data_IF_333134725847
#
_entry.id   IF_333134725847
#
_cell.length_a   1.000
_cell.length_b   1.000
_cell.length_c   1.000
_cell.angle_alpha   90.00
_cell.angle_beta   90.00
_cell.angle_gamma   90.00
#
_symmetry.space_group_name_H-M   'P 1'
#
loop_
_entity.id
_entity.type
_entity.pdbx_description
1 polymer ?
#
# COMPACT_ATOMS: atom_id res chain seq x y z
N UNK A 1 -17.84 -1.28 -16.94
CA UNK A 1 -17.98 -2.55 -17.32
C UNK A 1 -19.16 -3.47 -16.95
N UNK A 2 -19.52 -4.27 -17.73
CA UNK A 2 -20.70 -5.31 -17.40
C UNK A 2 -19.64 -6.67 -17.22
N UNK A 3 -19.57 -7.05 -15.22
CA UNK A 3 -18.97 -7.71 -14.35
C UNK A 3 -19.64 -9.57 -15.10
N UNK A 4 -19.28 -10.29 -15.48
CA UNK A 4 -20.35 -11.57 -15.81
C UNK A 4 -20.63 -12.51 -14.17
N UNK A 5 -21.18 -13.18 -13.99
CA UNK A 5 -21.29 -13.45 -12.95
C UNK A 5 -20.31 -13.99 -12.14
N UNK A 6 -19.31 -15.19 -13.30
CA UNK A 6 -18.46 -15.72 -12.93
C UNK A 6 -17.18 -14.87 -12.43
N UNK A 7 -17.43 -13.45 -12.69
CA UNK A 7 -16.15 -12.56 -12.05
C UNK A 7 -17.34 -12.13 -11.18
N UNK A 8 -17.84 -11.96 -10.30
CA UNK A 8 -18.66 -11.36 -9.50
C UNK A 8 -18.75 -12.88 -8.34
N UNK A 9 -18.88 -14.03 -8.69
CA UNK A 9 -18.76 -14.99 -7.72
C UNK A 9 -16.81 -15.42 -7.39
N UNK A 10 -16.08 -14.98 -7.98
CA UNK A 10 -14.61 -14.92 -7.91
C UNK A 10 -14.28 -13.96 -7.22
N UNK A 11 -14.67 -12.62 -7.61
CA UNK A 11 -14.23 -11.67 -6.49
C UNK A 11 -15.02 -12.08 -5.42
N UNK A 12 -16.16 -12.29 -5.11
CA UNK A 12 -16.68 -12.38 -3.61
C UNK A 12 -16.14 -13.76 -2.68
N UNK A 13 -15.45 -14.83 -3.62
CA UNK A 13 -14.79 -15.91 -3.08
C UNK A 13 -13.08 -15.21 -3.02
N UNK A 14 -12.74 -14.79 -3.40
CA UNK A 14 -11.47 -14.03 -3.10
C UNK A 14 -11.52 -13.64 -2.14
N UNK A 15 -12.11 -12.44 -1.75
CA UNK A 15 -12.54 -11.48 -0.55
C UNK A 15 -12.91 -12.70 0.98
N UNK A 16 -13.94 -13.22 0.69
CA UNK A 16 -14.00 -14.47 1.77
C UNK A 16 -12.59 -15.50 2.04
N UNK A 17 -11.81 -15.59 0.72
CA UNK A 17 -10.99 -16.57 1.34
C UNK A 17 -9.92 -15.40 2.14
N UNK A 18 -9.49 -14.30 1.67
CA UNK A 18 -8.48 -13.65 2.13
C UNK A 18 -8.97 -13.24 3.34
N UNK A 19 -9.97 -12.93 3.64
CA UNK A 19 -10.80 -12.34 5.29
C UNK A 19 -10.56 -14.12 6.05
N UNK A 20 -11.02 -14.59 5.69
CA UNK A 20 -11.04 -16.14 6.23
C UNK A 20 -9.34 -16.68 6.23
N UNK A 21 -8.41 -16.37 5.65
CA UNK A 21 -6.96 -16.93 6.29
C UNK A 21 -6.41 -16.02 7.00
N UNK A 22 -6.79 -14.64 7.19
CA UNK A 22 -6.13 -13.59 7.61
C UNK A 22 -6.53 -14.20 9.17
N UNK A 23 -8.24 -13.94 9.59
CA UNK A 23 -8.73 -14.52 11.04
C UNK A 23 -8.30 -15.48 11.14
N UNK A 24 -8.22 -16.65 10.17
CA UNK A 24 -7.58 -17.50 11.30
C UNK A 24 -5.88 -17.93 11.44
N UNK A 25 -5.04 -16.93 10.23
CA UNK A 25 -3.74 -17.05 11.00
C UNK A 25 -3.37 -16.06 12.06
N UNK A 26 -4.60 -15.22 12.37
CA UNK A 26 -4.23 -13.81 13.46
C UNK A 26 -4.83 -14.92 14.74
N UNK A 27 -5.17 -15.29 14.82
CA UNK A 27 -5.13 -16.23 16.09
C UNK A 27 -3.88 -16.48 17.27
N UNK A 28 -3.88 -15.79 18.28
CA UNK A 28 -2.74 -16.27 19.13
C UNK A 28 -2.54 -15.24 20.45
N UNK A 29 -1.84 -14.75 20.91
CA UNK A 29 -1.40 -13.82 22.07
C UNK A 29 -2.28 -12.58 21.54
N UNK A 30 -2.84 -12.05 23.30
CA UNK A 30 -3.68 -11.06 23.36
C UNK A 30 -2.93 -10.26 24.38
N UNK A 31 -2.06 -9.87 23.97
CA UNK A 31 -1.42 -8.65 24.53
C UNK A 31 -0.93 -7.40 22.76
N UNK A 32 -0.45 -6.30 24.08
CA UNK A 32 -0.03 -5.23 22.78
C UNK A 32 0.67 -5.63 22.15
N UNK A 33 2.14 -6.58 22.27
CA UNK A 33 3.14 -6.86 21.50
C UNK A 33 2.29 -7.97 20.09
N UNK A 34 1.09 -8.90 20.64
CA UNK A 34 1.00 -9.76 19.64
C UNK A 34 -0.27 -8.69 18.69
N UNK A 35 -1.15 -7.62 19.46
CA UNK A 35 -1.69 -6.44 17.88
C UNK A 35 -1.41 -5.67 17.47
N UNK A 36 -0.04 -5.08 18.08
CA UNK A 36 0.44 -3.81 17.46
C UNK A 36 1.68 -4.48 16.63
N UNK A 37 2.44 -5.61 16.76
CA UNK A 37 3.89 -6.08 16.45
C UNK A 37 3.86 -7.19 15.64
N UNK A 38 2.81 -8.25 15.87
CA UNK A 38 2.51 -9.86 16.09
C UNK A 38 3.54 -10.34 16.46
N UNK A 39 3.38 -10.06 17.69
CA UNK A 39 4.51 -10.63 18.63
C UNK A 39 5.97 -10.72 18.93
N UNK A 40 6.63 -9.45 17.47
CA UNK A 40 7.47 -9.67 17.20
C UNK A 40 8.03 -11.17 16.00
N UNK A 41 7.19 -11.86 15.77
CA UNK A 41 7.25 -13.25 15.39
C UNK A 41 7.40 -13.41 13.87
N UNK A 42 7.37 -11.93 12.82
CA UNK A 42 7.44 -12.12 11.59
C UNK A 42 8.85 -12.83 11.05
N UNK A 43 8.56 -13.46 10.03
CA UNK A 43 9.73 -14.06 9.19
C UNK A 43 10.15 -13.22 8.11
N UNK A 44 11.24 -13.32 7.24
CA UNK A 44 11.67 -12.20 7.15
C UNK A 44 11.15 -12.22 5.37
N UNK A 45 11.06 -13.05 5.04
CA UNK A 45 9.84 -13.49 4.10
C UNK A 45 8.33 -12.90 3.61
N UNK A 46 7.88 -13.12 4.92
CA UNK A 46 6.36 -12.10 5.18
C UNK A 46 6.72 -11.00 4.99
N UNK A 47 7.59 -10.36 5.70
CA UNK A 47 7.73 -9.41 6.16
C UNK A 47 8.12 -8.47 4.54
N UNK A 48 8.88 -9.10 3.78
CA UNK A 48 9.41 -8.27 2.28
C UNK A 48 8.13 -8.75 1.45
N UNK A 49 7.07 -9.97 1.39
CA UNK A 49 5.92 -9.59 0.97
C UNK A 49 4.74 -8.50 1.13
N UNK A 50 4.72 -8.98 2.59
CA UNK A 50 3.56 -7.77 3.08
C UNK A 50 3.99 -6.54 2.77
N UNK A 51 6.05 -5.84 2.62
CA UNK A 51 6.13 -4.72 2.50
C UNK A 51 5.98 -4.18 1.27
N UNK A 52 6.12 -5.29 0.06
CA UNK A 52 5.26 -4.95 -1.14
C UNK A 52 4.15 -4.78 -1.33
N UNK A 53 3.35 -5.62 -0.91
CA UNK A 53 1.77 -6.08 -0.66
C UNK A 53 1.30 -4.51 -0.52
N UNK A 54 1.56 -4.03 0.27
CA UNK A 54 1.12 -2.59 1.14
C UNK A 54 1.35 -1.18 0.70
N UNK A 55 2.61 -1.85 -0.26
CA UNK A 55 3.01 -0.22 -0.98
C UNK A 55 2.59 -0.72 -2.43
N UNK A 56 1.94 -2.14 -3.12
CA UNK A 56 1.22 -2.08 -4.09
C UNK A 56 -0.11 -1.53 -3.97
N UNK A 57 -0.45 -0.54 -4.92
CA UNK A 57 -1.65 0.09 -4.65
C UNK A 57 -2.89 0.43 -6.00
N UNK A 58 -4.10 0.93 -5.69
CA UNK A 58 -4.36 1.25 -7.33
C UNK A 58 -3.46 2.48 -7.63
N UNK A 59 -2.37 3.35 -7.28
CA UNK A 59 -1.53 3.96 -7.65
C UNK A 59 -0.90 3.72 -8.54
N UNK A 60 -0.11 2.45 -7.83
CA UNK A 60 0.78 1.66 -8.87
C UNK A 60 0.18 1.17 -10.86
N UNK A 61 -1.18 0.06 -10.26
CA UNK A 61 -1.77 -0.43 -11.68
C UNK A 61 -2.43 0.82 -12.59
N UNK A 62 -2.77 1.78 -11.47
CA UNK A 62 -3.89 2.67 -12.70
C UNK A 62 -2.69 4.04 -13.01
N UNK A 63 -2.11 4.24 -11.78
CA UNK A 63 -1.30 5.47 -12.18
C UNK A 63 0.12 5.39 -12.92
N UNK A 64 0.96 4.55 -12.49
CA UNK A 64 2.18 4.12 -12.89
C UNK A 64 2.08 3.53 -14.15
N UNK A 65 0.61 2.87 -14.38
CA UNK A 65 0.71 2.54 -15.74
C UNK A 65 0.36 3.52 -16.42
N UNK A 66 -0.73 4.29 -16.20
CA UNK A 66 -1.04 5.62 -17.48
C UNK A 66 0.11 6.35 -17.16
N UNK A 67 1.37 6.89 -16.74
CA UNK A 67 2.53 7.39 -16.89
C UNK A 67 3.21 6.27 -17.77
N UNK A 68 3.45 4.81 -17.97
CA UNK A 68 3.95 3.77 -18.71
C UNK A 68 3.42 4.43 -19.85
N UNK A 69 1.90 4.51 -20.31
CA UNK A 69 1.32 4.86 -21.78
C UNK A 69 1.73 6.24 -21.64
N UNK A 70 1.93 7.21 -21.09
CA UNK A 70 2.72 8.49 -21.56
C UNK A 70 3.98 8.77 -21.94
N UNK A 71 4.82 8.49 -20.89
CA UNK A 71 5.96 9.15 -20.69
C UNK A 71 7.11 7.36 -20.88
N UNK A 72 6.41 6.27 -20.90
CA UNK A 72 7.03 4.98 -20.69
C UNK A 72 8.02 4.58 -19.59
N UNK A 73 9.33 3.95 -19.96
CA UNK A 73 9.90 3.31 -18.45
C UNK A 73 10.59 4.16 -17.62
N UNK A 74 10.23 5.53 -18.07
CA UNK A 74 11.33 6.45 -16.98
C UNK A 74 10.72 6.47 -15.81
N UNK A 75 9.66 6.30 -15.69
CA UNK A 75 8.60 6.24 -14.31
C UNK A 75 9.32 5.40 -13.48
N UNK A 76 9.45 4.07 -13.77
CA UNK A 76 10.56 3.13 -13.18
C UNK A 76 11.50 3.33 -12.53
N UNK A 77 12.06 4.37 -12.46
CA UNK A 77 13.17 5.11 -11.64
C UNK A 77 12.60 5.71 -10.53
N UNK A 78 11.22 5.81 -9.84
CA UNK A 78 10.56 5.80 -8.81
C UNK A 78 11.13 4.49 -7.65
N UNK A 79 10.71 3.35 -8.51
CA UNK A 79 10.48 1.82 -8.01
C UNK A 79 12.10 1.40 -7.70
N UNK A 80 12.86 1.94 -8.31
CA UNK A 80 14.45 1.46 -8.31
C UNK A 80 14.74 2.58 -7.41
N UNK A 81 15.34 3.82 -7.16
CA UNK A 81 15.09 4.37 -6.14
C UNK A 81 14.82 3.71 -4.47
N UNK A 82 13.62 3.55 -4.83
CA UNK A 82 12.84 2.92 -3.35
C UNK A 82 14.09 1.50 -3.32
N UNK A 83 14.13 0.52 -4.00
CA UNK A 83 14.83 -0.14 -3.71
C UNK A 83 16.06 -0.55 -3.06
N UNK A 84 16.55 0.80 -3.72
CA UNK A 84 18.56 1.81 -2.81
C UNK A 84 17.92 1.89 -1.27
N UNK A 85 16.60 2.46 -1.56
CA UNK A 85 15.98 3.52 -0.22
C UNK A 85 16.03 2.37 0.69
N UNK A 86 15.48 0.94 0.54
CA UNK A 86 15.12 -0.43 1.26
C UNK A 86 16.39 -1.11 1.86
N UNK A 87 17.51 -1.05 1.21
CA UNK A 87 18.93 -1.32 1.23
C UNK A 87 19.54 -0.35 2.60
N UNK A 88 19.41 1.35 2.58
CA UNK A 88 19.61 1.87 3.33
C UNK A 88 19.51 1.85 5.16
N UNK A 89 17.67 1.61 4.66
CA UNK A 89 16.82 1.64 5.65
C UNK A 89 17.61 0.46 6.66
N UNK A 90 17.76 -0.53 5.81
CA UNK A 90 17.86 -2.05 6.42
C UNK A 90 19.29 -1.96 6.70
N UNK A 91 19.99 -1.03 6.78
CA UNK A 91 21.59 -1.45 6.94
C UNK A 91 22.04 -0.30 8.50
N UNK A 92 21.02 0.95 7.51
CA UNK A 92 21.13 1.76 9.19
C UNK A 92 20.35 2.19 10.05
N UNK A 93 18.66 2.36 9.47
CA UNK A 93 17.47 2.45 10.36
C UNK A 93 17.26 1.73 11.28
N UNK A 94 17.40 0.30 10.87
CA UNK A 94 17.04 -1.19 11.45
C UNK A 94 17.50 -1.21 12.56
N UNK A 95 18.49 -1.32 12.73
CA UNK A 95 19.83 -1.79 13.76
C UNK A 95 19.06 -0.74 14.85
N UNK A 96 19.13 0.54 14.60
CA UNK A 96 18.51 1.27 15.93
C UNK A 96 17.34 1.61 16.19
N UNK A 97 16.50 1.07 15.65
CA UNK A 97 15.00 1.08 15.82
C UNK A 97 14.59 -0.31 16.78
N UNK A 98 15.12 -1.42 15.69
CA UNK A 98 15.24 -2.46 17.09
C UNK A 98 15.82 -2.60 18.25
N UNK A 99 17.15 -2.39 18.22
CA UNK A 99 17.54 -2.22 19.78
C UNK A 99 16.83 -1.47 20.63
N UNK A 100 16.31 -0.03 19.66
CA UNK A 100 15.82 0.92 21.18
C UNK A 100 14.10 -0.10 21.14
N UNK A 101 14.12 -1.07 20.59
CA UNK A 101 12.65 -2.37 21.10
C UNK A 101 11.43 -1.17 20.92
N UNK A 102 11.61 -0.54 20.36
CA UNK A 102 9.96 0.44 20.13
C UNK A 102 8.91 0.50 19.38
N UNK A 103 7.99 0.68 19.64
CA UNK A 103 6.75 0.58 19.10
C UNK A 103 6.10 1.29 17.78
N UNK A 104 7.19 2.43 17.78
CA UNK A 104 6.29 3.39 16.91
C UNK A 104 7.87 4.49 16.70
N UNK A 105 7.68 4.76 15.68
CA UNK A 105 9.08 6.27 15.27
C UNK A 105 8.49 7.54 16.11
N UNK A 106 7.60 7.86 16.80
CA UNK A 106 7.71 9.37 17.90
C UNK A 106 8.24 8.42 18.93
N UNK A 107 7.97 7.70 19.52
CA UNK A 107 8.83 6.58 20.47
C UNK A 107 10.06 6.82 20.41
N UNK A 108 10.56 6.43 19.24
CA UNK A 108 12.37 7.07 18.38
C UNK A 108 12.65 8.47 18.65
N UNK A 109 12.09 9.49 18.39
CA UNK A 109 11.76 10.68 18.23
C UNK A 109 12.38 11.23 20.29
N UNK A 110 11.99 10.35 21.35
CA UNK A 110 12.10 10.57 22.29
C UNK A 110 13.39 10.27 22.61
N UNK A 111 14.14 9.36 22.64
CA UNK A 111 15.34 8.88 22.68
C UNK A 111 16.64 9.72 22.43
N UNK A 112 15.80 10.12 20.97
CA UNK A 112 17.16 11.32 20.67
C UNK A 112 17.02 12.73 21.00
N UNK A 113 15.75 13.25 21.90
CA UNK A 113 15.39 14.59 21.35
C UNK A 113 14.05 14.46 22.93
N UNK A 114 13.25 14.66 22.51
CA UNK A 114 12.48 14.26 24.23
C UNK A 114 11.02 14.41 23.45
N UNK A 115 10.32 14.45 25.07
CA UNK A 115 9.41 13.87 25.10
C UNK A 115 7.80 14.78 24.21
N UNK A 116 8.32 16.17 24.31
CA UNK A 116 7.65 17.15 23.64
C UNK A 116 7.62 16.82 21.80
N UNK A 117 8.19 16.28 21.42
CA UNK A 117 8.91 16.03 20.36
C UNK A 117 8.10 15.04 20.41
N UNK A 118 8.05 13.61 20.59
CA UNK A 118 6.98 12.49 20.81
C UNK A 118 5.86 12.45 20.26
N UNK A 119 5.41 13.79 21.14
CA UNK A 119 3.84 13.88 21.52
C UNK A 119 3.47 15.05 20.38
N UNK A 120 4.29 15.84 19.95
CA UNK A 120 3.94 16.78 18.46
C UNK A 120 3.89 15.98 17.36
N UNK A 121 4.96 14.97 17.36
CA UNK A 121 4.91 14.34 15.90
C UNK A 121 4.09 12.71 15.74
N UNK A 122 3.24 12.67 17.46
CA UNK A 122 2.43 11.53 17.34
C UNK A 122 1.22 12.33 17.03
N UNK A 123 0.90 13.78 17.69
CA UNK A 123 -0.60 14.30 17.10
C UNK A 123 -0.69 14.58 15.49
N UNK A 124 0.62 15.30 15.19
CA UNK A 124 0.73 15.37 13.49
C UNK A 124 0.42 14.16 12.73
N UNK A 125 0.99 13.07 12.70
CA UNK A 125 1.09 11.72 12.19
C UNK A 125 -0.58 11.38 12.15
N UNK A 126 -1.07 12.06 13.58
CA UNK A 126 -2.47 11.32 13.58
C UNK A 126 -3.23 11.94 13.26
N UNK A 127 -3.20 12.90 13.09
CA UNK A 127 -4.05 13.90 12.33
C UNK A 127 -3.95 14.06 10.97
N UNK A 128 -2.70 13.72 10.25
CA UNK A 128 -2.32 13.49 8.86
C UNK A 128 -3.35 11.98 8.09
N UNK A 129 -3.01 10.87 9.11
CA UNK A 129 -3.48 9.89 8.84
C UNK A 129 -5.61 9.96 8.84
N UNK A 130 -6.19 10.42 9.83
CA UNK A 130 -7.52 10.29 9.66
C UNK A 130 -7.61 11.58 8.61
N UNK A 131 -7.53 12.62 8.54
CA UNK A 131 -8.07 14.02 7.59
C UNK A 131 -7.43 13.45 6.43
N UNK A 132 -6.52 12.94 6.57
CA UNK A 132 -5.76 12.88 4.79
C UNK A 132 -5.99 11.58 4.33
N UNK A 133 -4.94 10.60 4.59
CA UNK A 133 -4.77 9.25 4.65
C UNK A 133 -6.00 8.24 4.61
N UNK A 134 -6.48 8.46 5.35
CA UNK A 134 -7.87 6.93 5.42
C UNK A 134 -8.81 7.64 5.00
N UNK A 135 -8.72 8.96 4.83
CA UNK A 135 -10.32 9.44 4.14
C UNK A 135 -10.02 9.55 2.52
N UNK A 136 -9.07 9.16 1.90
CA UNK A 136 -8.28 9.81 0.77
C UNK A 136 -9.02 8.23 0.31
N UNK A 137 -8.10 7.18 0.85
CA UNK A 137 -8.00 5.72 0.65
C UNK A 137 -9.53 5.43 0.19
N UNK A 138 -10.30 5.91 1.62
CA UNK A 138 -11.68 5.09 1.24
C UNK A 138 -12.58 5.41 0.53
N UNK A 139 -12.51 7.05 0.38
CA UNK A 139 -13.08 7.47 -1.20
C UNK A 139 -12.60 7.08 -2.42
N UNK A 140 -11.15 6.73 -2.67
CA UNK A 140 -10.91 6.51 -3.66
C UNK A 140 -11.22 5.04 -4.44
N UNK A 141 -11.48 4.14 -3.19
CA UNK A 141 -11.90 2.99 -2.95
C UNK A 141 -13.21 2.90 -3.23
N UNK A 142 -14.47 3.25 -2.31
CA UNK A 142 -15.62 3.98 -2.63
C UNK A 142 -15.83 4.37 -4.33
N UNK A 143 -15.13 4.91 -4.82
CA UNK A 143 -15.30 5.60 -6.20
C UNK A 143 -14.55 4.09 -7.51
N UNK A 144 -13.95 3.32 -6.94
CA UNK A 144 -13.74 2.64 -7.85
C UNK A 144 -14.58 1.13 -7.61
N UNK A 145 -15.40 1.36 -6.65
CA UNK A 145 -16.66 0.04 -6.35
C UNK A 145 -18.12 0.67 -7.40
N UNK A 146 -17.89 2.03 -7.09
CA UNK A 146 -19.14 2.91 -7.82
C UNK A 146 -18.58 2.22 -9.47
N UNK A 147 -17.67 2.48 -9.86
CA UNK A 147 -17.14 2.95 -11.48
C UNK A 147 -17.79 1.13 -11.83
N UNK A 148 -17.28 -0.31 -10.79
CA UNK A 148 -17.13 -1.57 -11.25
C UNK A 148 -18.81 -1.79 -11.12
N UNK A 149 -19.16 -1.41 -9.57
CA UNK A 149 -20.49 -2.59 -9.64
C UNK A 149 -21.75 -1.58 -9.33
N UNK A 150 -21.62 0.09 -9.65
CA UNK A 150 -22.48 1.11 -9.54
C UNK A 150 -23.05 0.61 -8.22
N UNK A 151 -22.25 0.41 -7.10
CA UNK A 151 -22.58 0.67 -5.67
C UNK A 151 -22.46 2.29 -5.70
N UNK A 152 -23.46 2.88 -4.64
CA UNK A 152 -23.04 3.93 -4.01
C UNK A 152 -21.84 4.31 -2.92
N UNK A 153 -21.60 5.69 -3.81
CA UNK A 153 -20.07 5.80 -2.71
C UNK A 153 -20.36 5.60 -1.53
N UNK A 154 -21.21 6.58 -1.08
CA UNK A 154 -21.43 6.19 0.63
C UNK A 154 -21.40 4.65 1.17
N UNK A 155 -22.53 4.17 0.51
CA UNK A 155 -22.43 2.17 0.81
C UNK A 155 -21.32 1.60 0.67
N UNK A 156 -20.15 2.31 -0.26
CA UNK A 156 -19.15 1.43 -0.48
C UNK A 156 -17.79 2.12 0.44
N UNK A 157 -18.24 3.98 0.56
CA UNK A 157 -17.00 4.08 2.08
C UNK A 157 -17.12 3.21 3.22
N UNK A 158 -18.55 2.87 3.57
CA UNK A 158 -18.55 2.07 4.50
C UNK A 158 -18.44 0.76 4.85
N UNK A 159 -18.76 0.22 3.62
CA UNK A 159 -18.42 -1.48 2.98
C UNK A 159 -16.99 -1.31 3.45
N UNK A 160 -16.24 -0.46 3.00
CA UNK A 160 -14.70 -0.63 2.53
C UNK A 160 -14.43 -0.26 4.53
N UNK A 161 -14.86 0.63 4.88
CA UNK A 161 -14.31 1.08 6.36
C UNK A 161 -14.72 -0.03 7.70
N UNK A 162 -15.86 -0.98 7.30
CA UNK A 162 -16.65 -1.63 7.86
C UNK A 162 -15.33 -3.18 7.58
N UNK A 163 -15.29 -3.70 6.31
CA UNK A 163 -14.68 -4.68 6.18
C UNK A 163 -13.11 -4.42 6.79
N UNK A 164 -12.41 -3.64 6.42
CA UNK A 164 -10.98 -3.51 6.80
C UNK A 164 -10.58 -3.60 8.63
N UNK A 165 -11.68 -2.00 9.13
CA UNK A 165 -11.93 -2.31 10.50
C UNK A 165 -11.79 -3.40 11.24
N UNK A 166 -13.15 -4.53 10.75
CA UNK A 166 -13.75 -5.25 11.66
C UNK A 166 -12.57 -6.64 11.92
N UNK A 167 -11.30 -6.84 10.34
CA UNK A 167 -10.38 -8.13 10.79
C UNK A 167 -9.07 -7.34 11.55
N UNK A 168 -9.11 -5.96 11.36
CA UNK A 168 -7.94 -5.24 12.28
C UNK A 168 -8.25 -5.40 13.47
N UNK A 169 -9.57 -5.17 14.04
CA UNK A 169 -9.77 -4.66 15.21
C UNK A 169 -9.60 -6.08 16.20
N UNK A 170 -9.89 -7.66 15.45
CA UNK A 170 -9.90 -8.78 15.69
C UNK A 170 -8.36 -8.95 16.13
N UNK A 171 -7.78 -8.64 14.53
CA UNK A 171 -6.25 -9.57 14.40
C UNK A 171 -5.08 -8.62 14.53
N UNK A 172 -5.21 -7.41 14.53
CA UNK A 172 -4.02 -6.59 14.93
C UNK A 172 -3.02 -6.27 13.32
N UNK A 173 -1.84 -6.40 13.81
CA UNK A 173 -0.70 -6.19 12.61
C UNK A 173 -0.95 -7.97 12.15
N UNK A 174 -1.04 -8.90 12.59
CA UNK A 174 -1.04 -10.14 12.27
C UNK A 174 -1.85 -10.35 11.05
N UNK A 175 -3.16 -9.58 11.38
CA UNK A 175 -4.13 -10.42 10.29
C UNK A 175 -3.99 -9.35 8.90
N UNK A 176 -3.56 -8.09 9.38
CA UNK A 176 -2.85 -7.36 7.86
C UNK A 176 -2.03 -8.21 7.32
N UNK A 177 -1.07 -8.40 7.70
CA UNK A 177 0.22 -8.63 6.90
C UNK A 177 -0.29 -10.15 6.45
N UNK A 178 -0.69 -10.97 6.57
CA UNK A 178 -1.59 -12.25 6.20
C UNK A 178 -2.21 -11.86 4.93
N UNK A 179 -3.25 -10.51 5.50
CA UNK A 179 -4.27 -10.08 4.20
C UNK A 179 -3.44 -9.57 2.76
N UNK A 180 -2.44 -8.64 3.38
CA UNK A 180 -1.19 -8.36 2.59
C UNK A 180 -0.75 -9.42 1.75
N UNK A 181 -0.35 -10.78 1.92
CA UNK A 181 0.38 -11.25 1.92
C UNK A 181 -0.38 -12.07 -0.01
N UNK A 182 -1.63 -12.38 0.85
CA UNK A 182 -2.86 -13.44 -0.21
C UNK A 182 -2.78 -12.20 -1.62
N UNK A 183 -3.14 -11.32 -1.14
CA UNK A 183 -3.44 -9.67 -2.29
C UNK A 183 -2.52 -9.33 -3.09
N UNK A 184 -1.54 -9.16 -2.71
CA UNK A 184 -0.11 -8.53 -3.02
C UNK A 184 0.70 -9.60 -3.75
N UNK A 185 0.17 -10.86 -3.51
CA UNK A 185 0.85 -12.33 -4.83
C UNK A 185 -0.49 -12.46 -5.71
N UNK A 186 -1.44 -12.34 -5.20
CA UNK A 186 -2.25 -12.22 -6.19
C UNK A 186 -2.60 -11.03 -7.74
N UNK A 187 -1.89 -9.54 -6.87
CA UNK A 187 -1.83 -8.56 -7.50
C UNK A 187 -0.53 -8.75 -8.69
N UNK A 188 0.87 -9.47 -7.82
CA UNK A 188 2.00 -9.59 -8.71
C UNK A 188 1.74 -10.67 -9.91
N UNK A 189 0.69 -11.80 -9.22
CA UNK A 189 0.97 -13.02 -10.25
C UNK A 189 -0.08 -12.65 -11.52
N UNK A 190 -0.94 -11.88 -11.01
CA UNK A 190 -2.09 -11.32 -12.40
C UNK A 190 -1.37 -10.10 -12.76
N UNK A 191 -0.33 -9.34 -11.93
CA UNK A 191 0.38 -8.59 -13.52
C UNK A 191 1.57 -9.04 -14.31
N UNK A 192 1.90 -9.83 -13.82
CA UNK A 192 2.58 -10.71 -14.62
C UNK A 192 1.53 -11.86 -15.48
N UNK A 193 0.65 -12.02 -15.47
CA UNK A 193 -0.25 -12.75 -16.38
C UNK A 193 -0.53 -11.58 -17.49
N UNK A 194 -0.84 -10.47 -17.29
CA UNK A 194 -1.61 -9.48 -18.08
C UNK A 194 -0.15 -8.85 -18.58
N UNK A 195 0.68 -8.67 -18.64
CA UNK A 195 2.29 -8.75 -19.48
C UNK A 195 2.42 -9.76 -20.09
N UNK A 196 2.57 -11.11 -20.18
CA UNK A 196 2.45 -12.11 -20.85
C UNK A 196 1.54 -12.26 -22.10
N UNK A 197 -0.14 -11.65 -21.33
CA UNK A 197 -0.79 -12.03 -22.53
C UNK A 197 -0.65 -10.90 -23.54
N UNK A 198 -0.57 -9.41 -22.70
CA UNK A 198 0.04 -7.91 -23.66
C UNK A 198 1.39 -8.84 -24.55
N UNK A 199 2.05 -9.07 -24.26
CA UNK A 199 3.45 -9.66 -25.21
C UNK A 199 2.68 -10.63 -26.20
N UNK A 200 2.37 -11.63 -26.14
CA UNK A 200 1.31 -12.16 -27.17
C UNK A 200 0.32 -11.87 -27.97
N UNK A 201 -0.25 -11.01 -26.99
CA UNK A 201 -1.10 -10.07 -28.58
C UNK A 201 -0.92 -8.99 -29.26
N UNK A 202 0.50 -8.39 -28.78
CA UNK A 202 1.49 -7.68 -29.62
C UNK A 202 2.14 -8.95 -30.68
N UNK A 203 2.02 -9.97 -30.62
CA UNK A 203 3.13 -10.60 -31.53
C UNK A 203 4.13 -11.08 -30.96
N UNK A 204 5.05 -10.72 -29.91
CA UNK A 204 6.06 -11.23 -29.07
C UNK A 204 6.73 -9.82 -28.45
N UNK A 205 7.87 -10.57 -27.80
CA UNK A 205 8.74 -8.92 -27.58
C UNK A 205 9.17 -8.20 -28.36
N UNK A 206 9.57 -9.02 -29.85
CA UNK A 206 9.91 -8.05 -30.86
C UNK A 206 9.44 -6.91 -31.38
N UNK A 207 7.93 -7.11 -31.77
CA UNK A 207 7.40 -6.05 -32.07
C UNK A 207 6.41 -4.86 -31.16
N UNK A 208 7.27 -5.50 -29.42
CA UNK A 208 6.55 -4.86 -28.15
C UNK A 208 7.61 -3.46 -28.00
N UNK A 209 9.29 -4.18 -28.73
CA UNK A 209 10.39 -3.34 -28.49
C UNK A 209 10.46 -2.17 -29.91
N UNK A 210 9.51 -2.38 -30.87
CA UNK A 210 9.73 -1.82 -32.57
C UNK A 210 8.37 -0.33 -31.71
N UNK A 211 7.23 -1.15 -30.88
CA UNK A 211 6.44 0.22 -30.76
C UNK A 211 6.90 0.57 -29.78
N UNK A 212 7.63 -0.13 -28.70
CA UNK A 212 8.00 1.04 -27.68
C UNK A 212 9.32 1.87 -27.91
N UNK A 213 9.30 2.29 -28.80
CA UNK A 213 10.47 2.81 -29.51
C UNK A 213 10.28 4.59 -28.65
N UNK A 214 11.38 4.87 -28.71
CA UNK A 214 11.67 5.98 -27.90
C UNK A 214 10.97 5.86 -26.32
N UNK A 215 10.10 4.69 -25.82
CA UNK A 215 9.14 4.85 -24.90
C UNK A 215 10.08 4.12 -23.44
N UNK A 216 11.25 3.33 -23.50
CA UNK A 216 12.17 2.09 -23.14
C UNK A 216 13.17 3.31 -22.53
N UNK A 217 13.39 4.47 -22.58
CA UNK A 217 14.47 5.15 -21.50
C UNK A 217 14.15 5.69 -20.36
N UNK A 218 15.17 5.21 -19.50
CA UNK A 218 15.07 5.15 -17.84
C UNK A 218 15.57 6.75 -17.49
N UNK A 219 15.91 7.60 -18.15
CA UNK A 219 15.96 8.46 -17.52
C UNK A 219 15.91 10.04 -18.36
N UNK A 220 15.56 10.64 -18.06
CA UNK A 220 14.54 11.97 -18.87
C UNK A 220 15.76 13.41 -18.52
N UNK A 221 16.01 14.29 -19.39
CA UNK A 221 16.23 15.11 -18.93
C UNK A 221 16.19 15.97 -17.94
N UNK A 222 17.39 16.87 -17.44
CA UNK A 222 17.62 17.56 -16.40
C UNK A 222 16.12 19.01 -16.32
N UNK A 223 15.91 19.22 -17.57
CA UNK A 223 14.73 20.07 -17.64
C UNK A 223 13.75 19.96 -18.08
N UNK A 224 13.25 18.44 -18.11
CA UNK A 224 11.92 17.60 -17.97
C UNK A 224 10.77 18.79 -16.87
N UNK A 225 9.85 18.89 -17.33
CA UNK A 225 8.91 19.56 -15.89
C UNK A 225 8.74 19.00 -14.75
N UNK A 226 8.14 17.59 -14.85
CA UNK A 226 7.92 16.92 -14.01
C UNK A 226 9.11 15.71 -13.41
N UNK A 227 10.25 15.13 -14.04
CA UNK A 227 10.91 14.33 -13.69
C UNK A 227 12.46 14.21 -14.32
N UNK A 228 12.78 15.65 -13.70
CA UNK A 228 14.43 15.93 -13.86
C UNK A 228 15.30 14.81 -13.29
N UNK A 229 16.47 14.09 -14.29
CA UNK A 229 16.96 13.02 -13.48
C UNK A 229 18.05 13.68 -12.17
N UNK A 230 18.00 14.96 -12.13
CA UNK A 230 18.52 15.34 -11.05
C UNK A 230 18.18 15.28 -9.63
N UNK A 231 16.83 15.65 -9.71
CA UNK A 231 15.62 15.46 -8.72
C UNK A 231 15.22 13.98 -8.59
N UNK A 232 15.46 12.96 -9.52
CA UNK A 232 15.12 11.72 -9.26
C UNK A 232 16.19 10.73 -8.76
N UNK A 233 17.61 11.14 -9.05
CA UNK A 233 18.61 10.42 -8.86
C UNK A 233 19.68 10.71 -7.47
N UNK A 234 19.78 12.28 -7.21
CA UNK A 234 20.33 12.74 -6.22
C UNK A 234 19.87 13.96 -5.94
N UNK A 235 18.29 14.43 -5.94
CA UNK A 235 17.58 15.64 -5.36
C UNK A 235 16.68 15.29 -4.39
N UNK A 236 15.29 15.58 -4.88
CA UNK A 236 14.23 15.73 -4.33
C UNK A 236 13.67 14.12 -4.21
N UNK A 237 13.96 13.04 -4.64
CA UNK A 237 12.58 11.53 -4.88
C UNK A 237 13.31 11.04 -3.64
N UNK A 238 14.70 11.38 -2.82
CA UNK A 238 14.94 10.95 -1.82
C UNK A 238 14.49 11.18 -0.66
N UNK A 239 13.73 12.49 -0.18
CA UNK A 239 12.92 12.47 0.54
C UNK A 239 12.01 12.05 0.98
N UNK A 240 10.63 11.95 -0.45
CA UNK A 240 9.75 11.10 -0.14
C UNK A 240 10.17 9.48 0.26
N UNK A 241 10.87 9.14 -0.38
CA UNK A 241 11.57 7.56 -0.31
C UNK A 241 12.22 7.70 1.13
N UNK A 242 13.06 8.53 1.82
CA UNK A 242 13.08 7.89 2.80
C UNK A 242 12.54 8.13 4.18
N UNK A 243 11.61 8.73 3.96
CA UNK A 243 10.18 8.88 4.96
C UNK A 243 9.54 7.64 4.59
N UNK A 244 8.95 7.63 3.34
CA UNK A 244 8.11 6.41 3.02
C UNK A 244 8.64 4.82 3.71
N UNK A 245 9.74 4.48 3.10
CA UNK A 245 10.51 3.42 3.83
C UNK A 245 11.45 3.53 5.10
N UNK A 246 11.44 4.26 5.80
CA UNK A 246 12.66 4.21 6.83
C UNK A 246 11.76 4.99 7.84
N UNK A 247 10.65 5.95 7.97
CA UNK A 247 10.45 6.82 9.06
C UNK A 247 8.56 6.61 8.85
N UNK A 248 7.95 6.09 7.64
CA UNK A 248 6.64 6.24 7.67
C UNK A 248 5.64 5.04 8.77
N UNK A 249 5.48 5.57 9.88
CA UNK A 249 4.96 4.21 11.14
C UNK A 249 4.22 2.49 10.81
N UNK A 250 3.72 2.87 9.33
CA UNK A 250 2.94 1.51 9.19
C UNK A 250 4.04 0.76 8.56
N UNK A 251 4.86 1.52 7.65
CA UNK A 251 6.04 0.55 6.97
C UNK A 251 6.89 -0.06 7.59
N UNK A 252 7.59 1.05 8.53
CA UNK A 252 8.66 0.48 9.30
C UNK A 252 7.85 -0.36 10.86
N UNK A 253 6.37 -0.56 10.94
CA UNK A 253 6.18 -1.22 11.94
C UNK A 253 6.06 -2.92 11.22
N UNK A 254 6.25 -2.95 10.00
CA UNK A 254 6.07 -4.70 9.69
C UNK A 254 7.98 -5.26 10.25
N UNK A 255 8.81 -3.89 10.10
CA UNK A 255 10.30 -4.66 10.32
C UNK A 255 9.82 -4.62 11.59
N UNK A 256 9.62 -3.80 12.37
CA UNK A 256 9.54 -3.73 14.27
C UNK A 256 8.89 -4.96 14.56
N UNK A 257 8.23 -5.57 13.84
CA UNK A 257 8.15 -7.07 14.35
C UNK A 257 8.64 -8.24 13.72
N UNK A 258 9.83 -7.91 13.44
CA UNK A 258 10.48 -8.75 12.63
C UNK A 258 11.10 -9.88 14.14
N UNK A 259 11.33 -11.13 13.84
CA UNK A 259 11.59 -12.07 14.63
C UNK A 259 13.05 -11.80 15.24
N UNK A 260 14.27 -11.16 14.53
CA UNK A 260 15.47 -10.75 14.53
C UNK A 260 16.18 -9.52 13.73
N UNK A 261 16.93 -9.05 13.71
CA UNK A 261 17.52 -8.13 13.29
C UNK A 261 17.93 -8.46 11.52
N UNK A 262 18.34 -9.84 11.43
CA UNK A 262 18.77 -10.35 10.53
C UNK A 262 17.23 -10.91 9.30
N UNK A 263 15.96 -10.96 10.18
CA UNK A 263 14.68 -11.56 9.56
C UNK A 263 14.33 -10.18 8.96
N UNK A 264 14.55 -9.13 10.17
CA UNK A 264 13.72 -7.46 9.24
C UNK A 264 14.93 -7.00 8.22
N UNK A 265 16.03 -7.31 8.03
CA UNK A 265 17.02 -6.74 7.32
C UNK A 265 16.75 -7.87 5.37
N UNK A 266 16.64 -8.95 6.42
CA UNK A 266 16.36 -10.36 4.43
C UNK A 266 15.30 -9.86 4.02
N UNK A 267 14.06 -9.27 5.25
CA UNK A 267 13.12 -8.83 4.49
C UNK A 267 12.95 -7.87 3.99
N UNK A 268 13.58 -6.50 3.99
CA UNK A 268 13.76 -4.89 3.57
C UNK A 268 14.69 -5.48 2.54
N UNK A 269 15.64 -6.26 2.32
CA UNK A 269 16.36 -6.79 1.29
C UNK A 269 15.25 -7.35 0.19
N UNK A 270 14.41 -8.49 0.15
CA UNK A 270 13.39 -9.06 -0.17
C UNK A 270 12.68 -8.03 -0.93
N UNK A 271 11.77 -7.12 -0.24
CA UNK A 271 11.15 -6.31 -0.34
C UNK A 271 12.00 -5.17 -1.80
N UNK A 272 13.44 -4.93 -1.26
CA UNK A 272 13.79 -3.86 -2.55
C UNK A 272 14.07 -4.85 -3.54
N UNK A 273 14.32 -6.38 -3.81
CA UNK A 273 14.46 -7.35 -4.52
C UNK A 273 13.49 -7.19 -5.80
N UNK A 274 12.17 -7.68 -5.34
CA UNK A 274 10.85 -7.71 -5.88
C UNK A 274 11.04 -6.38 -6.43
N UNK A 275 10.92 -5.16 -6.03
CA UNK A 275 10.90 -4.15 -6.42
C UNK A 275 11.73 -3.69 -7.67
N UNK A 276 12.41 -3.88 -7.87
CA UNK A 276 13.23 -4.46 -9.57
C UNK A 276 12.55 -4.68 -10.32
N UNK A 277 11.57 -5.57 -10.08
CA UNK A 277 10.37 -6.24 -11.34
C UNK A 277 9.22 -5.94 -11.19
N UNK A 278 8.84 -5.09 -10.45
CA UNK A 278 7.59 -4.38 -10.75
C UNK A 278 7.18 -3.33 -11.21
N UNK A 279 8.12 -2.72 -11.48
CA UNK A 279 8.07 -1.81 -12.96
C UNK A 279 7.72 -2.64 -14.10
N UNK A 280 8.59 -3.60 -14.75
CA UNK A 280 7.85 -4.54 -16.15
C UNK A 280 6.42 -5.26 -15.88
N UNK A 281 5.84 -5.26 -14.44
CA UNK A 281 4.85 -5.90 -14.53
C UNK A 281 3.20 -5.21 -14.83
N UNK A 282 3.77 -3.17 -14.38
CA UNK A 282 3.16 -2.13 -13.97
C UNK A 282 3.06 -1.55 -15.69
N UNK A 283 4.51 -1.02 -15.85
CA UNK A 283 4.64 0.20 -16.54
C UNK A 283 4.25 -0.56 -18.39
N UNK A 284 4.73 -1.51 -18.42
CA UNK A 284 5.06 -2.67 -19.08
C UNK A 284 3.76 -2.88 -20.45
N UNK A 285 2.75 -3.11 -19.54
CA UNK A 285 1.37 -2.90 -19.75
C UNK A 285 0.63 -1.85 -20.22
N UNK A 286 1.11 -0.91 -19.39
CA UNK A 286 0.62 0.31 -19.80
C UNK A 286 1.20 1.40 -21.29
N UNK A 287 2.81 0.59 -21.61
CA UNK A 287 3.27 0.86 -22.68
C UNK A 287 2.41 0.36 -23.73
N UNK A 288 1.97 -0.89 -23.55
CA UNK A 288 1.34 -2.00 -24.83
C UNK A 288 0.10 -1.38 -24.86
N UNK A 289 -0.83 -1.27 -24.28
CA UNK A 289 -2.07 -0.44 -24.62
C UNK A 289 -2.01 0.66 -25.50
N UNK A 290 -0.82 1.64 -25.23
CA UNK A 290 -0.58 2.63 -26.29
C UNK A 290 -0.76 2.45 -27.98
N UNK A 291 -0.54 0.87 -28.07
CA UNK A 291 -0.57 0.30 -29.09
C UNK A 291 -1.77 -0.57 -29.41
N UNK A 292 -2.08 -1.38 -28.45
CA UNK A 292 -2.93 -2.35 -28.29
C UNK A 292 -4.78 -1.81 -28.84
N UNK A 293 -4.55 -0.47 -27.87
CA UNK A 293 -5.82 -0.27 -27.43
C UNK A 293 -5.96 1.29 -27.53
N UNK A 294 -5.72 2.07 -28.19
CA UNK A 294 -5.60 3.74 -28.22
C UNK A 294 -6.81 3.88 -28.46
N UNK A 295 -7.41 3.50 -29.12
CA UNK A 295 -8.79 3.92 -29.60
C UNK A 295 -9.75 3.70 -28.38
N UNK A 296 -9.43 3.17 -27.26
CA UNK A 296 -10.41 2.77 -26.51
C UNK A 296 -9.38 3.08 -24.84
N UNK A 297 -8.77 4.10 -24.86
CA UNK A 297 -8.00 4.78 -23.91
C UNK A 297 -8.27 6.01 -24.02
N UNK A 298 -8.77 6.84 -23.23
CA UNK A 298 -9.61 8.43 -23.46
C UNK A 298 -8.85 9.01 -22.25
N UNK A 299 -8.35 8.45 -21.86
CA UNK A 299 -7.63 8.59 -20.27
C UNK A 299 -6.57 7.94 -19.96
N UNK A 300 -4.99 7.98 -20.25
CA UNK A 300 -3.51 7.27 -19.88
C UNK A 300 -4.28 6.61 -18.50
N UNK A 301 -4.82 7.04 -17.30
CA UNK A 301 -4.99 6.11 -16.36
C UNK A 301 -6.14 4.88 -16.54
N UNK A 302 -6.56 4.93 -17.30
CA UNK A 302 -7.52 3.42 -17.93
C UNK A 302 -6.27 2.64 -18.77
N UNK A 303 -5.35 2.73 -19.12
CA UNK A 303 -4.39 2.07 -20.17
C UNK A 303 -4.92 0.34 -19.05
N UNK A 304 -4.26 0.78 -17.71
CA UNK A 304 -4.06 -1.24 -17.66
C UNK A 304 -5.51 -1.45 -17.24
N UNK A 305 -6.91 -0.70 -16.70
CA UNK A 305 -7.96 -1.36 -16.56
C UNK A 305 -8.23 -1.62 -18.05
N UNK A 306 -8.40 -1.41 -19.41
CA UNK A 306 -8.39 -1.55 -20.12
C UNK A 306 -7.75 -3.38 -20.70
N UNK A 307 -6.78 -2.82 -20.72
CA UNK A 307 -5.49 -4.03 -20.79
C UNK A 307 -6.24 -5.79 -19.49
N UNK A 308 -6.65 -5.64 -18.82
CA UNK A 308 -7.14 -6.20 -17.86
C UNK A 308 -8.63 -6.89 -18.70
N UNK A 309 -9.62 -6.00 -18.94
CA UNK A 309 -10.82 -6.27 -19.53
C UNK A 309 -10.50 -7.07 -20.94
N UNK A 310 -9.84 -6.44 -21.74
CA UNK A 310 -9.58 -6.98 -23.13
C UNK A 310 -8.28 -8.42 -23.01
N UNK A 311 -7.58 -8.56 -22.40
CA UNK A 311 -6.69 -9.58 -22.53
C UNK A 311 -6.81 -10.76 -21.25
N UNK A 312 -7.61 -10.62 -19.90
CA UNK A 312 -7.82 -11.30 -19.03
C UNK A 312 -8.74 -12.49 -19.31
N UNK A 313 -8.82 -13.87 -19.07
CA UNK A 313 -10.13 -14.91 -19.38
C UNK A 313 -10.85 -14.19 -18.02
N UNK A 314 -12.22 -14.62 -18.37
CA UNK A 314 -13.54 -14.78 -17.09
C UNK A 314 -12.88 -15.15 -16.02
N UNK A 315 -12.94 -14.16 -14.66
CA UNK A 315 -12.87 -15.19 -13.51
C UNK A 315 -11.77 -14.63 -13.19
N UNK A 316 -10.92 -14.37 -14.05
CA UNK A 316 -9.49 -13.75 -13.66
C UNK A 316 -9.55 -12.53 -13.51
N UNK A 317 -10.73 -11.83 -14.42
CA UNK A 317 -10.67 -10.33 -14.26
C UNK A 317 -11.28 -10.08 -12.45
N UNK A 318 -12.45 -11.01 -12.44
CA UNK A 318 -13.06 -10.94 -10.98
C UNK A 318 -11.95 -10.56 -9.77
N UNK A 319 -10.79 -11.98 -10.35
CA UNK A 319 -9.83 -12.11 -8.72
C UNK A 319 -9.20 -10.38 -8.90
N UNK A 320 -8.46 -10.53 -10.41
CA UNK A 320 -8.02 -9.34 -10.07
C UNK A 320 -8.33 -7.83 -9.51
N UNK A 321 -9.34 -7.39 -9.87
CA UNK A 321 -10.49 -6.84 -9.61
C UNK A 321 -10.68 -6.64 -7.66
N UNK A 322 -10.74 -7.90 -7.05
CA UNK A 322 -10.72 -8.48 -6.32
C UNK A 322 -9.29 -8.13 -4.89
N UNK A 323 -8.23 -8.62 -5.86
CA UNK A 323 -7.02 -8.21 -5.38
C UNK A 323 -6.77 -6.18 -5.49
N UNK A 324 -6.95 -5.69 -6.36
CA UNK A 324 -6.58 -4.22 -6.34
C UNK A 324 -7.88 -3.84 -5.36
N UNK A 325 -8.69 -4.01 -5.18
CA UNK A 325 -9.81 -3.75 -4.14
C UNK A 325 -9.12 -3.98 -2.54
N UNK A 326 -8.39 -5.30 -2.42
CA UNK A 326 -7.97 -5.78 -1.43
C UNK A 326 -6.46 -4.79 -1.41
N UNK A 327 -6.37 -4.12 -1.89
CA UNK A 327 -4.95 -3.46 -1.67
C UNK A 327 -5.31 -2.21 -1.35
N UNK A 328 -6.44 -1.54 -1.46
CA UNK A 328 -7.28 -0.52 -0.70
C UNK A 328 -7.73 -0.92 0.33
N UNK A 329 -8.30 -2.58 0.63
CA UNK A 329 -8.39 -2.35 2.48
C UNK A 329 -6.70 -2.72 3.47
N UNK A 330 -5.88 -3.10 2.48
CA UNK A 330 -4.37 -3.29 2.92
C UNK A 330 -3.78 -2.04 3.59
N UNK A 331 -3.86 -0.88 2.71
CA UNK A 331 -3.45 0.53 3.32
C UNK A 331 -4.24 0.88 4.22
N UNK A 332 -5.74 0.84 4.24
CA UNK A 332 -6.78 1.37 5.13
C UNK A 332 -6.20 0.57 6.39
N UNK A 333 -6.08 -0.78 6.53
CA UNK A 333 -6.17 -1.77 7.49
C UNK A 333 -4.34 -1.56 8.15
N UNK A 334 -3.45 -0.76 7.44
CA UNK A 334 -2.15 -0.97 7.71
C UNK A 334 -2.35 0.41 8.54
N UNK A 335 -2.69 1.61 7.96
CA UNK A 335 -3.23 3.18 8.81
C UNK A 335 -3.51 3.19 9.76
N UNK A 336 -4.88 2.27 10.33
CA UNK A 336 -6.01 2.07 11.25
C UNK A 336 -5.09 1.06 12.37
N UNK A 337 -4.31 0.32 12.00
CA UNK A 337 -3.27 -0.22 13.34
C UNK A 337 -2.18 0.82 13.33
N UNK A 338 -1.88 1.48 12.27
CA UNK A 338 -0.31 2.19 12.83
C UNK A 338 -0.93 3.56 13.60
N UNK A 339 -2.26 3.75 13.10
CA UNK A 339 -2.76 5.20 14.03
C UNK A 339 -3.06 4.75 15.42
N UNK A 340 -4.02 3.69 15.35
CA UNK A 340 -4.22 2.76 16.90
C UNK A 340 -2.90 2.78 17.69
N UNK A 341 -1.61 2.08 17.01
CA UNK A 341 -0.49 1.96 18.02
C UNK A 341 -0.01 3.46 18.61
N UNK A 342 0.49 4.57 17.64
CA UNK A 342 0.49 5.78 17.95
C UNK A 342 0.10 6.66 19.16
N UNK A 343 -1.66 6.50 18.95
CA UNK A 343 -2.37 7.11 19.83
C UNK A 343 -2.51 5.77 21.27
N UNK A 344 -2.65 5.12 21.18
CA UNK A 344 -2.34 3.96 22.70
C UNK A 344 -0.71 3.92 23.12
N UNK A 345 0.16 3.84 22.46
CA UNK A 345 1.31 4.15 22.98
C UNK A 345 1.90 5.81 23.17
N UNK A 346 2.02 6.55 22.50
CA UNK A 346 2.32 7.85 22.82
C UNK A 346 2.05 8.47 22.90
N UNK A 347 0.12 8.35 22.93
CA UNK A 347 -0.65 9.47 23.80
C UNK A 347 -1.52 8.75 25.06
N UNK A 348 -1.79 8.01 25.09
CA UNK A 348 -2.75 7.10 25.91
C UNK A 348 -1.96 6.64 27.11
N UNK A 349 -0.57 5.57 26.24
CA UNK A 349 0.13 5.36 27.97
C UNK A 349 1.07 6.36 28.10
N UNK A 350 1.56 7.50 27.34
CA UNK A 350 2.62 8.27 27.56
C UNK A 350 1.78 9.41 28.59
N UNK A 351 0.93 9.74 27.83
CA UNK A 351 0.29 11.17 28.79
C UNK A 351 -0.60 10.63 29.94
N UNK A 352 -1.80 9.82 29.49
CA UNK A 352 -2.80 9.74 30.04
C UNK A 352 -2.99 8.70 31.11
N UNK A 353 -1.94 7.45 31.01
CA UNK A 353 -2.07 6.28 31.79
C UNK A 353 -0.43 5.85 31.40
N UNK A 354 0.46 6.09 32.28
CA UNK A 354 1.85 5.56 32.62
C UNK A 354 1.56 4.31 32.61
N UNK A 355 1.22 3.56 33.44
CA UNK A 355 1.08 2.54 34.21
C UNK A 355 0.43 1.62 33.30
N UNK A 356 -0.46 1.97 32.48
CA UNK A 356 -0.90 0.80 31.53
C UNK A 356 -0.59 -0.37 31.05
N UNK A 357 -1.29 -1.66 31.63
CA UNK A 357 -1.08 -3.01 31.21
C UNK A 357 -0.99 -3.09 30.47
N UNK A 358 0.01 -4.17 29.13
CA UNK A 358 -0.09 -4.71 27.53
C UNK A 358 -1.42 -5.05 27.27
N UNK A 359 -2.33 -5.57 28.34
CA UNK A 359 -3.75 -5.73 27.47
C UNK A 359 -4.72 -4.95 27.44
N UNK A 360 -4.39 -3.88 28.54
CA UNK A 360 -5.30 -2.89 28.42
C UNK A 360 -4.69 -1.62 27.19
N UNK A 361 -3.72 -1.87 26.55
CA UNK A 361 -2.88 -1.37 25.69
C UNK A 361 -3.49 -1.67 24.15
N UNK A 362 -3.68 -3.28 24.29
CA UNK A 362 -4.27 -3.63 23.01
C UNK A 362 -6.10 -3.26 23.00
N UNK A 363 -6.52 -3.20 24.15
CA UNK A 363 -8.45 -2.73 24.10
C UNK A 363 -8.23 -1.29 23.78
N UNK A 364 -7.61 -0.63 23.97
CA UNK A 364 -7.46 0.57 23.90
C UNK A 364 -6.78 0.84 22.51
N UNK A 365 -5.89 -0.15 21.83
CA UNK A 365 -6.16 0.19 20.34
C UNK A 365 -7.01 -0.69 19.47
N UNK A 366 -7.80 -1.10 20.14
CA UNK A 366 -8.98 -1.71 19.26
C UNK A 366 -10.20 -0.96 19.38
N UNK A 367 -10.50 -0.38 20.33
CA UNK A 367 -11.19 0.94 20.72
C UNK A 367 -11.17 1.80 19.62
N UNK A 368 -9.56 2.53 19.63
CA UNK A 368 -9.03 3.65 18.98
C UNK A 368 -8.93 3.57 17.09
N UNK A 369 -9.04 2.18 16.74
CA UNK A 369 -9.33 1.33 15.39
C UNK A 369 -10.80 1.77 15.16
N UNK A 370 -11.47 0.94 16.16
CA UNK A 370 -13.31 1.40 15.39
C UNK A 370 -13.62 3.09 15.55
N UNK A 371 -13.02 3.50 16.88
CA UNK A 371 -13.59 5.08 16.39
C UNK A 371 -12.74 5.95 14.91
N UNK A 372 -11.56 5.56 14.67
CA UNK A 372 -11.05 5.76 13.62
C UNK A 372 -11.47 5.30 12.32
N UNK A 373 -12.38 4.24 12.32
CA UNK A 373 -13.11 3.85 11.09
C UNK A 373 -14.19 5.24 11.05
N UNK A 374 -15.09 4.89 11.92
CA UNK A 374 -16.45 5.67 12.15
C UNK A 374 -15.72 7.37 11.68
N UNK A 375 -14.94 7.70 12.43
CA UNK A 375 -14.33 9.04 11.95
C UNK A 375 -14.39 8.91 10.29
N UNK A 376 -13.21 8.30 10.07
CA UNK A 376 -12.66 8.49 8.85
C UNK A 376 -13.69 8.09 7.47
N UNK A 377 -14.74 7.32 7.92
CA UNK A 377 -15.92 6.69 7.48
C UNK A 377 -16.98 8.54 7.05
N UNK A 378 -17.15 8.64 8.28
CA UNK A 378 -17.94 10.00 7.95
C UNK A 378 -17.12 11.42 7.69
N UNK A 379 -15.56 11.50 7.39
CA UNK A 379 -14.74 12.53 6.52
C UNK A 379 -14.72 12.38 5.57
N UNK A 380 -14.37 10.94 5.09
CA UNK A 380 -14.01 10.40 3.53
C UNK A 380 -15.14 11.07 2.65
N UNK A 381 -16.42 11.84 2.70
CA UNK A 381 -16.96 12.12 1.75
C UNK A 381 -16.34 14.27 1.48
N UNK A 382 -15.86 14.77 2.58
CA UNK A 382 -14.88 16.08 2.41
C UNK A 382 -14.09 15.66 1.05
N UNK A 383 -13.46 14.49 0.34
CA UNK A 383 -12.71 14.62 -0.32
C UNK A 383 -12.85 15.05 -1.48
N UNK A 384 -14.30 14.62 -1.61
CA UNK A 384 -15.41 14.74 -2.88
C UNK A 384 -15.50 16.71 -3.11
N UNK A 385 -14.84 17.65 -2.28
CA UNK A 385 -15.25 18.81 -2.43
C UNK A 385 -13.65 19.13 -2.61
N UNK A 386 -12.42 19.00 -3.12
CA UNK A 386 -11.61 19.12 -3.57
C UNK A 386 -11.72 18.91 -5.20
N UNK A 387 -11.19 19.46 -6.26
CA UNK A 387 -11.34 19.68 -7.33
C UNK A 387 -10.60 17.44 -8.09
N UNK A 388 -9.63 16.99 -7.12
CA UNK A 388 -9.17 16.11 -7.65
C UNK A 388 -8.66 15.49 -6.28
N UNK A 389 -8.77 13.86 -5.83
CA UNK A 389 -8.29 13.48 -4.63
C UNK A 389 -6.40 13.69 -4.87
N UNK A 390 -5.59 13.92 -5.40
CA UNK A 390 -4.55 14.03 -5.44
C UNK A 390 -4.33 15.81 -5.32
N UNK A 391 -5.25 16.44 -5.50
CA UNK A 391 -5.42 17.58 -4.82
C UNK A 391 -5.59 18.07 -3.32
N UNK A 392 -6.51 17.16 -2.82
CA UNK A 392 -6.58 17.16 -1.49
C UNK A 392 -5.94 16.59 -0.30
N UNK A 393 -4.82 15.88 -1.29
CA UNK A 393 -3.54 15.10 -0.75
C UNK A 393 -2.16 16.24 -0.41
N UNK A 394 -2.63 16.94 -1.36
CA UNK A 394 -1.32 18.11 -0.87
C UNK A 394 -1.91 19.53 -0.16
N UNK A 395 -3.17 19.33 0.07
CA UNK A 395 -3.62 20.57 0.97
C UNK A 395 -3.37 20.72 2.54
#
# INVERSE_FOLDING_TARGET
MSFRPLDVAAFAGFLVLVVGVSLYASRGRRDAAGYFLAGRNLPWWLIGFSLIASNISTEHFVGMAGRGYDIGLAIASYEWMAAVTLVLVGLFFLPRFLAAGIYTIPEYLEFRYDVRTRTLMAGFILAAYVLVALATVLYSGALALESIFGLDVSAGIWLIGVLAGGYTIYGGLKAVVWSDLLQGVALLLGGVLVTVLGFRAMGGIGPFLEAADGKLHTVLPWNHPEMPWVAVFIGGLWIPNIFYWGLNQFITQRTLAARSLADGQRGLFLAGFIKLFIPFIIIFPGIMAAELFADQVTNPDQAYPVMMRELLPVGLTGIMFAALFGAVMSSLDSMLNSAATIFSVDLYKRHLRPEASSRRLMVVGRVTTGVLVVVACLWAPVVARAPSVFEYIQM
#
